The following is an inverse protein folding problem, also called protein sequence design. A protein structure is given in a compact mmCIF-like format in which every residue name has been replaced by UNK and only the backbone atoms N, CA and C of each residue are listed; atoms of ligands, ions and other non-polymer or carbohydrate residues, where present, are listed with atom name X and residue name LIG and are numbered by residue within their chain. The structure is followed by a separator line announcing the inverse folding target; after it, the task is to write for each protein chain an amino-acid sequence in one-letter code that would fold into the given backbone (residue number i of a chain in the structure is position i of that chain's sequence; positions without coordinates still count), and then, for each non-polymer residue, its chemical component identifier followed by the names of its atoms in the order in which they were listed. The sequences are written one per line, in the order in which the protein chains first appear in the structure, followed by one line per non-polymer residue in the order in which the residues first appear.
data_IF_248379157658
#
_entry.id   IF_248379157658
#
_cell.length_a   1.000
_cell.length_b   1.000
_cell.length_c   1.000
_cell.angle_alpha   90.00
_cell.angle_beta   90.00
_cell.angle_gamma   90.00
#
_symmetry.space_group_name_H-M   'P 1'
#
loop_
_entity.id
_entity.type
_entity.pdbx_description
1 polymer ?
#
# COMPACT_ATOMS: atom_id res chain seq x y z
N UNK A 1 -41.92 17.30 19.04
CA UNK A 1 -40.84 17.25 19.97
C UNK A 1 -39.99 15.76 20.00
N UNK A 2 -39.27 15.76 19.27
CA UNK A 2 -38.02 14.31 19.34
C UNK A 2 -37.15 15.33 18.56
N UNK A 3 -35.86 15.29 18.97
CA UNK A 3 -35.16 16.14 19.10
C UNK A 3 -33.89 14.75 19.17
N UNK A 4 -32.57 15.35 17.89
CA UNK A 4 -31.37 14.76 18.35
C UNK A 4 -30.74 14.34 16.59
N UNK A 5 -30.53 15.27 15.86
CA UNK A 5 -29.74 15.24 15.06
C UNK A 5 -28.51 15.52 15.13
N UNK A 6 -27.76 14.61 16.01
CA UNK A 6 -26.10 14.88 16.72
C UNK A 6 -25.70 14.69 15.21
N UNK A 7 -25.36 15.35 14.63
CA UNK A 7 -24.34 15.96 13.40
C UNK A 7 -22.72 14.99 13.43
N UNK A 8 -22.98 13.55 13.49
CA UNK A 8 -21.70 12.89 13.56
C UNK A 8 -20.56 13.31 12.61
N UNK A 9 -19.53 13.77 13.07
CA UNK A 9 -18.99 14.30 12.67
C UNK A 9 -17.40 13.42 11.93
N UNK A 10 -16.40 13.08 11.28
CA UNK A 10 -15.99 12.22 10.93
C UNK A 10 -14.63 13.02 10.73
N UNK A 11 -13.42 12.39 11.21
CA UNK A 11 -11.90 12.98 11.08
C UNK A 11 -11.68 12.65 9.74
N UNK A 12 -10.50 13.03 9.05
CA UNK A 12 -10.20 12.96 8.23
C UNK A 12 -8.84 12.18 8.63
N UNK A 13 -8.52 11.00 8.02
CA UNK A 13 -7.02 10.47 8.37
C UNK A 13 -6.06 11.27 7.60
N UNK A 14 -6.02 11.69 6.72
CA UNK A 14 -5.26 12.16 6.11
C UNK A 14 -4.27 13.74 6.37
N UNK A 15 -5.52 14.33 6.40
CA UNK A 15 -5.03 16.04 6.79
C UNK A 15 -5.57 16.12 8.83
N UNK A 16 -6.23 15.28 9.12
CA UNK A 16 -6.91 15.87 10.53
C UNK A 16 -7.97 16.91 10.62
N UNK A 17 -8.71 17.18 9.20
CA UNK A 17 -9.82 18.18 9.24
C UNK A 17 -10.99 16.97 9.58
N UNK A 18 -12.30 17.85 10.28
CA UNK A 18 -13.41 17.34 10.60
C UNK A 18 -14.58 17.73 9.41
N UNK A 19 -15.12 16.57 8.92
CA UNK A 19 -16.06 16.55 7.77
C UNK A 19 -17.14 16.29 8.63
N UNK A 20 -17.98 15.84 7.88
CA UNK A 20 -20.00 15.17 7.65
C UNK A 20 -19.66 13.77 7.85
N UNK A 21 -19.95 13.13 8.54
CA UNK A 21 -19.66 11.47 8.56
C UNK A 21 -20.45 10.99 6.87
N UNK A 22 -21.28 11.98 6.64
CA UNK A 22 -22.04 11.34 5.37
C UNK A 22 -21.31 12.28 4.29
N UNK A 23 -20.42 12.64 4.07
CA UNK A 23 -18.91 13.18 3.04
C UNK A 23 -18.65 12.24 2.86
N UNK A 24 -18.65 11.97 1.42
CA UNK A 24 -18.18 10.86 0.82
C UNK A 24 -16.53 10.95 0.44
N UNK A 25 -15.98 12.78 0.55
CA UNK A 25 -14.55 12.95 0.42
C UNK A 25 -14.49 14.01 1.57
N UNK A 26 -13.33 14.39 1.64
CA UNK A 26 -12.95 15.40 2.80
C UNK A 26 -12.52 17.04 1.91
N UNK A 27 -13.61 17.62 1.99
CA UNK A 27 -13.43 19.31 2.09
C UNK A 27 -12.10 19.71 1.94
N UNK A 28 -10.99 19.71 2.83
CA UNK A 28 -9.64 20.06 2.74
C UNK A 28 -8.93 19.56 1.71
N UNK A 29 -8.83 18.38 1.39
CA UNK A 29 -7.68 17.67 0.98
C UNK A 29 -8.19 16.52 -0.02
N UNK A 30 -9.23 16.51 -0.26
CA UNK A 30 -10.26 15.87 -1.21
C UNK A 30 -10.24 14.02 -1.10
N UNK A 31 -8.96 13.80 0.12
CA UNK A 31 -9.30 12.30 0.24
C UNK A 31 -10.74 11.45 0.82
N UNK A 32 -11.01 9.89 0.26
CA UNK A 32 -12.51 9.46 0.46
C UNK A 32 -12.42 9.39 1.93
N UNK A 33 -13.54 9.57 2.28
CA UNK A 33 -13.89 9.15 4.00
C UNK A 33 -15.16 7.96 4.02
N UNK A 34 -15.29 7.36 2.83
CA UNK A 34 -16.62 6.19 3.20
C UNK A 34 -16.04 5.07 4.32
N UNK A 35 -16.92 5.03 5.29
CA UNK A 35 -16.74 4.03 6.01
C UNK A 35 -18.00 2.81 5.52
N UNK A 36 -18.45 2.00 4.65
CA UNK A 36 -19.79 1.39 4.42
C UNK A 36 -19.85 0.55 6.06
N UNK A 37 -21.02 0.98 7.21
CA UNK A 37 -21.53 0.26 8.00
C UNK A 37 -22.30 -0.81 7.22
N UNK A 38 -21.70 -2.19 7.24
CA UNK A 38 -22.19 -3.48 6.67
C UNK A 38 -23.20 -4.41 8.16
N UNK A 39 -24.53 -3.56 8.61
CA UNK A 39 -25.45 -4.32 9.41
C UNK A 39 -25.20 -5.38 9.06
N UNK A 40 -25.45 -6.55 10.18
CA UNK A 40 -25.91 -8.24 10.46
C UNK A 40 -27.44 -8.47 9.89
N UNK A 41 -27.15 -9.30 9.04
CA UNK A 41 -28.50 -9.92 9.00
C UNK A 41 -28.35 -11.13 8.91
N UNK A 42 -29.19 -12.11 9.34
CA UNK A 42 -29.04 -13.56 9.61
C UNK A 42 -30.22 -14.01 8.68
N UNK A 43 -29.40 -15.60 8.46
CA UNK A 43 -30.30 -16.52 7.99
C UNK A 43 -31.72 -16.41 6.74
N UNK A 44 -31.83 -17.53 6.37
CA UNK A 44 -31.72 -19.05 6.30
C UNK A 44 -31.33 -19.50 5.83
N UNK A 45 -30.71 -21.21 5.93
CA UNK A 45 -29.97 -21.99 5.82
C UNK A 45 -31.39 -23.16 4.77
N UNK A 46 -30.79 -23.70 3.62
CA UNK A 46 -31.87 -24.63 2.80
C UNK A 46 -30.45 -25.24 2.01
N UNK A 47 -30.57 -26.60 2.62
CA UNK A 47 -30.16 -28.09 2.23
C UNK A 47 -29.38 -28.62 1.15
N UNK A 48 -27.93 -28.43 0.98
CA UNK A 48 -27.82 -29.73 -0.26
C UNK A 48 -27.51 -29.40 -2.00
N UNK A 49 -26.77 -28.93 -2.42
CA UNK A 49 -26.50 -30.27 -3.50
C UNK A 49 -24.54 -30.10 -3.74
N UNK A 50 -24.12 -31.63 -3.58
CA UNK A 50 -22.75 -31.45 -3.70
C UNK A 50 -22.39 -31.40 -4.56
N UNK A 51 -21.12 -30.89 -4.90
CA UNK A 51 -20.26 -31.53 -6.34
C UNK A 51 -20.04 -30.27 -7.21
N UNK A 52 -18.80 -29.29 -7.16
CA UNK A 52 -18.05 -29.21 -7.63
C UNK A 52 -16.82 -27.89 -6.54
N UNK A 53 -15.94 -28.52 -5.88
CA UNK A 53 -14.58 -27.86 -5.17
C UNK A 53 -14.26 -27.20 -6.44
N UNK A 54 -14.92 -25.35 -6.74
CA UNK A 54 -14.35 -24.36 -7.85
C UNK A 54 -13.25 -24.01 -7.24
N UNK A 55 -12.19 -24.51 -7.62
CA UNK A 55 -10.50 -24.28 -6.74
C UNK A 55 -11.22 -22.86 -6.95
N UNK A 56 -10.85 -22.13 -5.97
CA UNK A 56 -10.68 -20.63 -5.58
C UNK A 56 -9.69 -20.02 -6.30
N UNK A 57 -9.71 -19.80 -7.40
CA UNK A 57 -8.84 -19.57 -8.30
C UNK A 57 -8.45 -17.88 -8.06
N UNK A 58 -7.28 -17.70 -7.13
CA UNK A 58 -6.64 -16.80 -6.58
C UNK A 58 -6.91 -15.65 -7.39
N UNK A 59 -7.66 -14.57 -7.37
CA UNK A 59 -7.71 -13.56 -8.32
C UNK A 59 -6.83 -12.22 -7.64
N UNK A 60 -5.59 -13.04 -7.38
CA UNK A 60 -4.39 -12.15 -7.31
C UNK A 60 -3.79 -11.38 -8.48
N UNK A 61 -3.71 -10.09 -8.74
CA UNK A 61 -3.43 -9.94 -9.83
C UNK A 61 -1.82 -10.36 -9.87
N UNK A 62 -1.50 -10.83 -11.43
CA UNK A 62 -0.35 -11.49 -11.91
C UNK A 62 0.95 -10.90 -11.60
N UNK A 63 0.50 -9.96 -11.06
CA UNK A 63 2.16 -8.66 -10.13
C UNK A 63 2.60 -10.49 -8.96
N UNK A 64 2.12 -10.72 -7.94
CA UNK A 64 1.96 -11.62 -7.49
C UNK A 64 2.87 -12.70 -7.76
N UNK A 65 2.59 -13.80 -9.02
CA UNK A 65 3.46 -14.28 -9.66
C UNK A 65 4.46 -14.06 -10.82
N UNK A 66 4.46 -12.46 -11.15
CA UNK A 66 5.74 -11.56 -11.42
C UNK A 66 7.15 -11.75 -10.66
N UNK A 67 6.64 -10.91 -9.80
CA UNK A 67 7.32 -10.81 -8.27
C UNK A 67 8.21 -12.38 -7.85
N UNK A 68 6.98 -13.05 -7.61
CA UNK A 68 7.80 -14.33 -7.05
C UNK A 68 8.64 -15.25 -7.85
N UNK A 69 8.20 -15.13 -9.56
CA UNK A 69 9.03 -15.73 -10.49
C UNK A 69 10.38 -15.31 -10.72
N UNK A 70 10.71 -13.60 -10.67
CA UNK A 70 11.86 -13.12 -10.32
C UNK A 70 12.43 -13.51 -9.62
N UNK A 71 12.23 -12.79 -8.16
CA UNK A 71 12.68 -13.33 -7.01
C UNK A 71 12.90 -14.92 -7.09
N UNK A 72 12.62 -16.05 -7.85
CA UNK A 72 13.09 -17.44 -7.94
C UNK A 72 13.99 -17.48 -8.90
N UNK A 73 13.80 -17.05 -9.95
CA UNK A 73 14.88 -16.81 -11.08
C UNK A 73 15.96 -16.36 -10.35
N UNK A 74 16.18 -15.35 -10.02
CA UNK A 74 17.19 -14.59 -9.29
C UNK A 74 17.66 -15.71 -8.12
N UNK A 75 17.16 -16.72 -7.36
CA UNK A 75 17.93 -17.63 -6.27
C UNK A 75 18.43 -18.85 -7.03
N UNK A 76 17.51 -19.26 -8.07
CA UNK A 76 18.35 -20.49 -9.14
C UNK A 76 19.53 -19.51 -10.02
N UNK A 77 19.66 -18.76 -10.19
CA UNK A 77 20.68 -17.67 -10.87
C UNK A 77 22.03 -18.05 -10.00
N UNK A 78 21.39 -17.45 -8.97
CA UNK A 78 22.63 -17.34 -7.72
C UNK A 78 23.22 -18.33 -7.11
N UNK A 79 22.47 -19.85 -7.24
CA UNK A 79 22.85 -21.01 -7.04
C UNK A 79 23.59 -21.50 -7.94
N UNK A 80 23.44 -21.29 -8.62
CA UNK A 80 24.39 -21.53 -10.28
C UNK A 80 25.92 -20.99 -10.23
N UNK A 81 26.05 -19.68 -10.38
CA UNK A 81 26.59 -18.94 -10.62
C UNK A 81 27.56 -18.07 -9.15
N UNK A 82 27.15 -19.05 -7.87
CA UNK A 82 27.41 -18.50 -6.82
C UNK A 82 27.08 -17.00 -6.08
N UNK A 83 26.48 -16.70 -5.22
CA UNK A 83 26.02 -15.92 -4.08
C UNK A 83 26.90 -14.49 -4.31
N UNK A 84 28.41 -14.79 -4.47
CA UNK A 84 29.22 -13.90 -4.38
C UNK A 84 29.47 -12.81 -5.47
N UNK A 85 28.93 -13.44 -6.74
CA UNK A 85 28.87 -12.34 -7.78
C UNK A 85 27.57 -11.24 -7.34
N UNK A 86 26.13 -11.78 -7.35
CA UNK A 86 25.41 -11.04 -7.40
C UNK A 86 25.76 -9.57 -6.06
N UNK A 87 25.85 -10.30 -4.89
CA UNK A 87 26.32 -9.61 -3.99
C UNK A 87 27.60 -8.43 -4.19
N UNK A 88 28.79 -8.95 -4.81
CA UNK A 88 29.59 -8.16 -5.31
C UNK A 88 29.18 -6.66 -6.36
N UNK A 89 28.42 -7.14 -6.76
CA UNK A 89 28.03 -5.85 -7.82
C UNK A 89 26.56 -5.35 -7.22
N UNK A 90 25.69 -5.86 -6.47
CA UNK A 90 24.75 -5.30 -5.86
C UNK A 90 25.20 -3.74 -5.06
N UNK A 91 26.31 -4.54 -4.02
CA UNK A 91 26.74 -3.57 -3.20
C UNK A 91 27.27 -2.69 -3.40
N UNK A 92 28.18 -2.22 -4.08
CA UNK A 92 28.80 -1.00 -4.70
C UNK A 92 27.89 -0.09 -5.13
N UNK A 93 27.07 -0.62 -6.21
CA UNK A 93 25.86 0.18 -6.51
C UNK A 93 25.20 1.26 -5.84
N UNK A 94 24.62 0.48 -4.92
CA UNK A 94 23.70 0.92 -3.65
C UNK A 94 24.35 1.80 -2.61
N UNK A 95 25.50 1.86 -2.40
CA UNK A 95 26.72 3.02 -1.90
C UNK A 95 26.69 4.10 -2.64
N UNK A 96 27.07 3.92 -4.06
CA UNK A 96 27.08 4.73 -4.82
C UNK A 96 26.23 5.50 -5.07
N UNK A 97 24.45 4.92 -5.31
CA UNK A 97 23.55 5.98 -5.49
C UNK A 97 23.29 6.70 -3.90
N UNK A 98 23.23 5.81 -2.81
CA UNK A 98 23.13 6.83 -1.47
C UNK A 98 24.42 7.73 -1.63
N UNK A 99 25.25 7.74 -1.70
CA UNK A 99 26.56 8.62 -1.61
C UNK A 99 25.82 9.53 -2.65
N UNK A 100 25.93 9.73 -3.69
CA UNK A 100 25.42 10.46 -4.66
C UNK A 100 23.87 11.41 -4.02
N UNK A 101 23.26 10.40 -3.62
CA UNK A 101 22.34 10.88 -2.82
C UNK A 101 22.26 11.58 -1.66
N UNK A 102 23.51 11.57 -0.80
CA UNK A 102 23.49 12.35 0.47
C UNK A 102 24.54 13.66 -0.17
N UNK A 103 25.45 13.39 -1.28
CA UNK A 103 26.11 14.49 -1.83
C UNK A 103 24.92 15.54 -1.96
N UNK A 104 23.89 14.85 -3.07
CA UNK A 104 22.98 16.18 -3.45
C UNK A 104 21.79 16.35 -2.28
N UNK A 105 21.94 15.90 -1.44
CA UNK A 105 21.19 16.26 0.23
C UNK A 105 22.16 17.50 0.58
N UNK A 106 23.50 17.30 0.66
CA UNK A 106 24.22 18.23 1.11
C UNK A 106 24.52 19.42 0.39
N UNK A 107 24.71 18.88 -1.04
CA UNK A 107 24.46 20.49 -2.18
C UNK A 107 23.23 21.43 -1.71
N UNK A 108 22.55 20.65 -2.05
CA UNK A 108 20.80 21.17 -1.74
C UNK A 108 20.77 22.02 -0.13
N UNK A 109 20.89 21.05 0.57
CA UNK A 109 20.94 22.19 2.06
C UNK A 109 22.26 23.46 2.10
N UNK A 110 23.35 23.51 1.79
CA UNK A 110 24.71 24.15 1.54
C UNK A 110 24.11 25.32 0.41
N UNK A 111 23.64 24.68 -0.76
CA UNK A 111 23.00 26.36 -1.62
C UNK A 111 21.92 26.77 -1.01
N UNK A 112 20.99 26.54 0.26
CA UNK A 112 20.29 27.34 0.86
C UNK A 112 20.20 28.34 1.27
N UNK A 113 21.68 28.38 2.25
CA UNK A 113 22.24 28.68 3.03
C UNK A 113 23.03 29.70 2.75
N UNK A 114 23.16 29.96 1.01
CA UNK A 114 23.91 31.02 0.35
C UNK A 114 23.14 32.24 -0.18
N UNK A 115 21.81 32.61 0.44
CA UNK A 115 21.35 33.52 0.00
C UNK A 115 20.84 34.52 1.14
N UNK A 116 21.37 34.42 2.38
CA UNK A 116 21.65 35.37 3.16
C UNK A 116 22.68 36.21 3.84
#
# INVERSE_FOLDING_TARGET
MIDKETSQVVYCSQCGSYNDAKALNCTNCGASLMVTERETTVKPEYYSSRGNVKSQRQSGGSIGLLIGGLILVMIGVAAITGFTMFWSYFWPIMIILLGLWLLLLWYRRNNKTRHF
#
